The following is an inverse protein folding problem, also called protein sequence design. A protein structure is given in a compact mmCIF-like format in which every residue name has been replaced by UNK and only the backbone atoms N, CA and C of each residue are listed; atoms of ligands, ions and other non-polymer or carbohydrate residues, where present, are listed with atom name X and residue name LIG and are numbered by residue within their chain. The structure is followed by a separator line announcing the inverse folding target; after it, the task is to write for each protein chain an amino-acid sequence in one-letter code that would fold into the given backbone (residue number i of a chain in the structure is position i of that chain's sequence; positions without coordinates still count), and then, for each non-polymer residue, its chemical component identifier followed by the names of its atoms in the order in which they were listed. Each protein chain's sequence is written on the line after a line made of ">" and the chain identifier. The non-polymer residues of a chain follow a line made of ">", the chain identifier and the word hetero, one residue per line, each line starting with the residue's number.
data_IF_301416643350
#
_entry.id   IF_301416643350
#
_cell.length_a   1.000
_cell.length_b   1.000
_cell.length_c   1.000
_cell.angle_alpha   90.00
_cell.angle_beta   90.00
_cell.angle_gamma   90.00
#
_symmetry.space_group_name_H-M   'P 1'
#
loop_
_entity.id
_entity.type
_entity.pdbx_description
1 polymer ?
#
# COMPACT_ATOMS: atom_id res chain seq x y z
N UNK A 1 -47.47 -25.48 -2.35
CA UNK A 1 -46.64 -23.76 -3.02
C UNK A 1 -45.02 -23.89 -2.31
N UNK A 2 -43.94 -24.26 -3.20
CA UNK A 2 -43.13 -24.29 -2.30
C UNK A 2 -42.23 -23.10 -2.98
N UNK A 3 -41.96 -22.53 -1.73
CA UNK A 3 -40.81 -21.31 -2.15
C UNK A 3 -39.45 -21.88 -2.35
N UNK A 4 -39.08 -21.38 -3.34
CA UNK A 4 -37.52 -21.70 -4.17
C UNK A 4 -36.49 -21.27 -3.15
N UNK A 5 -35.70 -21.49 -2.60
CA UNK A 5 -34.29 -20.21 -2.06
C UNK A 5 -33.75 -19.68 -2.58
N UNK A 6 -33.76 -18.60 -3.14
CA UNK A 6 -32.77 -18.05 -3.78
C UNK A 6 -31.47 -18.18 -3.76
N UNK A 7 -30.97 -18.82 -5.02
CA UNK A 7 -29.24 -19.44 -4.41
C UNK A 7 -28.43 -18.54 -4.50
N UNK A 8 -27.53 -18.30 -3.50
CA UNK A 8 -26.38 -16.93 -3.85
C UNK A 8 -25.51 -17.85 -4.87
N UNK A 9 -25.57 -17.03 -6.07
CA UNK A 9 -24.30 -17.86 -6.53
C UNK A 9 -23.22 -17.47 -5.86
N UNK A 10 -21.81 -18.01 -6.24
CA UNK A 10 -20.90 -17.94 -6.02
C UNK A 10 -20.12 -16.53 -5.97
N UNK A 11 -19.62 -15.73 -5.74
CA UNK A 11 -19.07 -13.91 -6.03
C UNK A 11 -17.59 -14.77 -6.78
N UNK A 12 -17.95 -14.94 -8.18
CA UNK A 12 -16.26 -14.97 -8.63
C UNK A 12 -15.36 -13.76 -8.44
N UNK A 13 -14.31 -14.17 -7.92
CA UNK A 13 -13.50 -13.38 -7.67
C UNK A 13 -12.69 -12.52 -9.19
N UNK A 14 -12.04 -11.59 -9.27
CA UNK A 14 -11.54 -11.12 -9.92
C UNK A 14 -10.19 -12.65 -10.46
N UNK A 15 -9.73 -12.26 -11.12
CA UNK A 15 -8.53 -14.23 -11.76
C UNK A 15 -7.46 -13.27 -10.60
N UNK A 16 -7.14 -14.49 -9.97
CA UNK A 16 -5.76 -14.22 -8.95
C UNK A 16 -4.57 -13.57 -9.45
N UNK A 17 -4.75 -12.83 -10.37
CA UNK A 17 -3.45 -12.59 -10.95
C UNK A 17 -3.74 -11.04 -11.40
N UNK A 18 -4.85 -10.39 -10.78
CA UNK A 18 -5.58 -9.15 -11.50
C UNK A 18 -5.50 -8.00 -10.53
N UNK A 19 -4.53 -6.78 -10.76
CA UNK A 19 -4.67 -6.05 -9.59
C UNK A 19 -6.27 -5.54 -9.25
N UNK A 20 -6.18 -5.47 -8.44
CA UNK A 20 -7.52 -5.06 -7.33
C UNK A 20 -8.61 -3.61 -7.76
N UNK A 21 -9.42 -3.34 -8.46
CA UNK A 21 -9.62 -2.17 -9.03
C UNK A 21 -9.86 -1.17 -7.77
N UNK A 22 -9.42 0.11 -7.79
CA UNK A 22 -9.65 1.10 -6.45
C UNK A 22 -9.30 2.43 -7.78
N UNK A 23 -9.76 3.55 -7.47
CA UNK A 23 -10.00 4.47 -8.35
C UNK A 23 -9.07 5.65 -7.36
N UNK A 24 -9.43 5.91 -6.14
CA UNK A 24 -9.07 5.83 -4.51
C UNK A 24 -8.21 5.20 -3.74
N UNK A 25 -6.55 5.18 -3.47
CA UNK A 25 -6.23 4.47 -2.81
C UNK A 25 -5.34 5.20 -1.45
N UNK A 26 -5.71 4.50 -0.46
CA UNK A 26 -4.70 5.51 0.66
C UNK A 26 -4.11 4.31 1.03
N UNK A 27 -2.58 4.46 0.80
CA UNK A 27 -1.30 3.66 1.46
C UNK A 27 -0.60 3.99 2.74
N UNK A 28 -1.21 2.69 3.63
CA UNK A 28 -0.44 3.17 5.31
C UNK A 28 0.95 2.39 5.67
N UNK A 29 1.99 3.21 5.76
CA UNK A 29 3.46 2.57 6.30
C UNK A 29 3.81 2.66 7.59
N UNK A 30 4.64 2.30 8.00
CA UNK A 30 5.27 2.79 9.73
C UNK A 30 6.00 3.28 9.61
N UNK A 31 7.42 3.88 8.57
CA UNK A 31 8.35 4.60 8.20
C UNK A 31 8.44 4.96 7.22
N UNK A 32 8.85 6.09 6.70
CA UNK A 32 9.68 6.56 5.37
C UNK A 32 10.40 5.50 5.06
N UNK A 33 10.20 5.42 3.73
CA UNK A 33 11.28 4.70 2.44
C UNK A 33 10.32 3.53 2.36
N UNK A 34 9.33 2.69 3.42
CA UNK A 34 8.31 1.77 3.03
C UNK A 34 7.58 2.23 1.86
N UNK A 35 7.49 3.43 1.58
CA UNK A 35 6.73 3.79 0.38
C UNK A 35 7.38 3.32 -1.26
N UNK A 36 8.72 3.21 -0.77
CA UNK A 36 9.33 3.02 -2.04
C UNK A 36 10.12 1.36 -2.03
N UNK A 37 10.28 1.14 -0.97
CA UNK A 37 10.68 0.08 -1.08
C UNK A 37 10.05 -1.40 -0.95
N UNK A 38 8.50 -1.05 -0.60
CA UNK A 38 8.14 -2.40 -0.42
C UNK A 38 6.66 -1.93 -1.35
N UNK A 39 5.91 -0.65 -1.22
CA UNK A 39 5.03 -0.74 -1.80
C UNK A 39 4.59 0.18 -3.40
N UNK A 40 6.18 0.55 -3.85
CA UNK A 40 6.89 1.27 -4.94
C UNK A 40 5.82 0.65 -6.26
N UNK A 41 6.10 -0.77 -6.49
CA UNK A 41 5.65 -1.15 -7.40
C UNK A 41 3.67 -1.72 -7.88
N UNK A 42 3.32 -1.21 -7.10
CA UNK A 42 1.89 -1.37 -6.57
C UNK A 42 1.40 0.01 -6.91
N UNK A 43 1.81 1.02 -5.95
CA UNK A 43 1.91 2.61 -5.54
C UNK A 43 2.11 2.88 -7.68
N UNK A 44 2.75 2.08 -8.36
CA UNK A 44 3.04 2.42 -9.50
C UNK A 44 1.95 1.37 -10.56
N UNK A 45 1.40 0.56 -10.48
CA UNK A 45 0.39 0.04 -10.66
C UNK A 45 -0.86 0.38 -10.39
N UNK A 46 -1.23 1.11 -9.62
CA UNK A 46 -2.40 1.75 -9.25
C UNK A 46 -2.85 3.02 -9.85
N UNK A 47 -1.44 4.09 -9.91
CA UNK A 47 -1.59 4.89 -10.39
C UNK A 47 -1.28 4.95 -11.98
N UNK A 48 -0.88 4.14 -12.81
CA UNK A 48 -1.01 3.23 -14.05
C UNK A 48 -2.10 3.19 -14.71
N UNK A 49 -3.28 2.71 -13.52
CA UNK A 49 -4.31 2.46 -13.46
C UNK A 49 -5.13 3.43 -13.65
N UNK A 50 -5.04 4.94 -13.61
CA UNK A 50 -5.82 5.73 -12.86
C UNK A 50 -6.06 6.53 -11.64
N UNK A 51 -5.64 5.43 -10.73
CA UNK A 51 -5.74 5.58 -9.51
C UNK A 51 -5.18 6.95 -9.03
N UNK A 52 -5.71 7.78 -8.10
CA UNK A 52 -5.20 8.40 -7.12
C UNK A 52 -4.61 7.86 -5.97
N UNK A 53 -3.43 8.20 -5.27
CA UNK A 53 -2.43 7.46 -4.07
C UNK A 53 -2.61 8.07 -3.74
N UNK A 54 -2.81 8.31 -2.02
CA UNK A 54 -2.58 9.41 -0.78
C UNK A 54 -1.41 8.45 0.13
N UNK A 55 -0.37 8.92 1.16
CA UNK A 55 -0.10 7.88 1.78
C UNK A 55 0.00 8.64 3.46
N UNK A 56 -0.37 7.91 4.20
CA UNK A 56 -0.11 8.16 5.49
C UNK A 56 1.02 7.36 5.93
N UNK A 57 2.32 7.79 6.63
CA UNK A 57 3.03 7.73 7.23
C UNK A 57 2.98 7.52 8.99
N UNK A 58 3.37 6.65 9.66
CA UNK A 58 2.61 6.66 11.09
C UNK A 58 4.25 7.32 12.11
N UNK A 59 5.10 7.50 11.61
CA UNK A 59 6.43 7.96 12.43
C UNK A 59 7.43 8.44 11.35
N UNK A 60 8.16 9.17 11.98
CA UNK A 60 9.09 10.24 11.02
C UNK A 60 10.52 9.06 10.85
N UNK A 61 10.64 8.19 11.37
CA UNK A 61 11.70 7.49 10.73
C UNK A 61 13.06 7.38 11.68
N UNK A 62 13.11 8.58 12.86
CA UNK A 62 14.19 8.48 13.88
C UNK A 62 15.24 7.77 13.94
N UNK A 63 14.40 6.17 14.21
CA UNK A 63 15.36 4.92 15.07
C UNK A 63 15.96 4.16 13.55
N UNK A 64 15.99 5.26 12.23
CA UNK A 64 16.91 4.14 11.20
C UNK A 64 18.48 4.30 12.10
N UNK A 65 19.00 3.05 12.00
CA UNK A 65 20.50 2.77 12.21
C UNK A 65 21.51 3.09 10.91
N UNK A 66 22.96 3.48 11.03
CA UNK A 66 23.79 3.11 10.12
C UNK A 66 24.10 4.53 9.59
N UNK A 67 23.62 5.85 9.71
CA UNK A 67 23.91 6.57 9.39
C UNK A 67 24.81 7.52 10.67
N UNK A 68 25.80 8.86 10.26
CA UNK A 68 26.26 9.98 10.41
C UNK A 68 25.22 10.94 10.97
N UNK A 69 24.61 10.73 10.60
CA UNK A 69 23.11 11.78 10.54
C UNK A 69 22.47 11.55 11.74
N UNK A 70 22.68 10.54 12.75
CA UNK A 70 21.43 9.98 13.80
C UNK A 70 20.80 10.98 14.36
N UNK A 71 21.32 12.33 14.78
CA UNK A 71 20.90 13.69 15.36
C UNK A 71 19.95 14.14 14.80
N UNK A 72 19.71 14.04 13.29
CA UNK A 72 18.62 15.21 12.46
C UNK A 72 17.38 14.19 11.56
N UNK A 73 17.34 12.65 11.80
CA UNK A 73 16.76 11.44 10.97
C UNK A 73 15.37 12.33 11.01
N UNK A 74 14.93 12.40 12.13
CA UNK A 74 13.44 13.16 12.61
C UNK A 74 13.23 13.85 11.45
N UNK A 75 14.08 14.96 11.27
CA UNK A 75 13.42 16.23 10.20
C UNK A 75 14.04 15.98 8.86
N UNK A 76 14.83 14.83 8.61
CA UNK A 76 15.66 14.59 7.04
C UNK A 76 14.45 13.76 6.29
N UNK A 77 14.13 12.73 7.14
CA UNK A 77 13.52 11.50 6.23
C UNK A 77 11.98 11.69 6.22
N UNK A 78 11.18 12.33 6.76
CA UNK A 78 10.01 12.81 6.21
C UNK A 78 10.24 14.07 4.82
N UNK A 79 11.51 14.74 4.93
CA UNK A 79 11.49 15.25 3.56
C UNK A 79 11.88 14.84 2.22
N UNK A 80 12.70 13.56 3.00
CA UNK A 80 13.15 12.53 1.49
C UNK A 80 11.91 12.05 1.80
N UNK A 81 10.73 11.12 2.30
CA UNK A 81 9.76 10.72 2.27
C UNK A 81 8.72 12.21 0.96
N UNK A 82 8.80 13.00 1.16
CA UNK A 82 7.82 13.89 0.18
C UNK A 82 8.71 13.88 -1.17
N UNK A 83 10.24 13.84 -0.74
CA UNK A 83 10.68 13.47 -2.96
C UNK A 83 10.28 12.13 -3.20
N UNK A 84 10.81 11.01 -2.60
CA UNK A 84 10.28 9.63 -2.98
C UNK A 84 8.82 9.65 -3.19
N UNK A 85 7.29 10.28 -2.49
CA UNK A 85 6.26 10.43 -2.96
C UNK A 85 6.13 11.11 -3.98
N UNK A 86 6.85 11.98 -4.67
CA UNK A 86 6.75 12.96 -5.92
C UNK A 86 7.34 11.89 -6.97
N UNK A 87 8.08 11.52 -6.82
CA UNK A 87 8.93 10.35 -7.77
C UNK A 87 7.68 9.16 -8.20
N UNK A 88 6.96 8.60 -7.24
CA UNK A 88 5.90 7.82 -7.86
C UNK A 88 4.66 7.75 -7.60
N UNK A 89 4.11 9.56 -7.92
CA UNK A 89 3.67 9.99 -8.13
C UNK A 89 2.10 10.38 -7.05
N UNK A 90 2.59 9.76 -5.68
CA UNK A 90 1.61 9.99 -4.69
C UNK A 90 1.62 11.22 -4.74
N UNK A 91 -0.39 11.49 -4.15
CA UNK A 91 -0.91 13.13 -4.23
C UNK A 91 -0.51 13.35 -2.89
N UNK A 92 -1.33 13.35 -2.06
CA UNK A 92 -1.27 14.06 -0.53
C UNK A 92 -0.30 12.91 0.35
N UNK A 93 0.45 12.99 0.97
CA UNK A 93 1.33 12.75 2.02
C UNK A 93 1.13 13.41 3.48
N UNK A 94 0.83 12.32 4.59
CA UNK A 94 0.41 12.65 5.16
C UNK A 94 1.31 12.24 6.60
N UNK A 95 2.54 12.91 7.61
CA UNK A 95 2.93 12.39 8.63
C UNK A 95 2.69 12.26 9.97
N UNK A 96 2.50 11.05 10.68
CA UNK A 96 2.48 11.30 11.96
C UNK A 96 3.82 11.61 12.96
N UNK A 97 3.38 11.38 14.48
CA UNK A 97 4.75 11.83 15.13
C UNK A 97 4.66 10.83 16.34
N UNK A 98 4.37 9.38 15.68
CA UNK A 98 4.72 8.52 16.55
C UNK A 98 6.05 7.96 16.76
N UNK A 99 6.78 7.66 17.52
CA UNK A 99 7.84 7.03 18.22
C UNK A 99 8.27 5.88 16.61
N UNK A 100 9.42 5.95 16.24
CA UNK A 100 9.95 5.20 15.10
C UNK A 100 10.12 3.80 16.19
N UNK A 101 10.03 2.22 15.34
CA UNK A 101 10.53 1.58 16.21
C UNK A 101 9.56 0.90 17.47
N UNK A 102 8.51 2.16 17.95
CA UNK A 102 7.67 1.69 19.04
C UNK A 102 6.36 1.67 18.58
N UNK A 103 6.19 1.93 17.69
CA UNK A 103 4.48 1.61 16.96
C UNK A 103 3.62 0.50 17.90
N UNK A 104 4.36 -0.72 18.26
CA UNK A 104 3.30 -1.82 18.76
C UNK A 104 3.05 -1.55 20.35
N UNK A 105 3.91 -0.52 20.56
CA UNK A 105 3.44 0.06 22.06
C UNK A 105 2.51 0.62 22.14
N UNK A 106 1.69 1.17 21.33
CA UNK A 106 1.19 2.49 21.29
C UNK A 106 -0.36 1.77 21.09
N UNK A 107 -1.50 1.84 21.72
CA UNK A 107 -3.00 1.54 22.02
C UNK A 107 -3.44 1.28 20.50
N UNK A 108 -3.84 -0.20 19.93
CA UNK A 108 -4.60 -0.17 18.70
C UNK A 108 -5.43 0.62 18.63
N UNK A 109 -6.10 1.43 19.53
CA UNK A 109 -7.32 1.99 19.41
C UNK A 109 -6.73 3.41 18.96
N UNK A 110 -5.61 4.05 19.30
CA UNK A 110 -4.94 5.30 18.89
C UNK A 110 -4.56 5.13 17.23
N UNK A 111 -4.05 4.37 16.90
CA UNK A 111 -3.21 4.39 16.02
C UNK A 111 -4.36 3.91 14.57
N UNK A 112 -5.70 3.43 15.26
CA UNK A 112 -6.57 3.29 14.17
C UNK A 112 -7.37 4.19 14.12
N UNK A 113 -7.31 5.20 15.40
CA UNK A 113 -8.17 6.24 15.31
C UNK A 113 -7.53 7.26 14.21
N UNK A 114 -5.94 6.98 14.28
CA UNK A 114 -4.86 8.21 13.23
C UNK A 114 -5.38 7.59 11.46
N UNK A 115 -5.55 6.39 11.60
CA UNK A 115 -6.06 5.72 9.99
C UNK A 115 -7.48 5.89 9.57
N UNK A 116 -8.74 6.07 10.49
CA UNK A 116 -9.96 6.61 10.38
C UNK A 116 -9.86 7.49 9.60
N UNK A 117 -8.90 8.63 10.54
CA UNK A 117 -9.11 10.04 10.13
C UNK A 117 -8.16 10.30 8.59
N UNK A 118 -7.38 9.79 8.30
CA UNK A 118 -6.94 9.55 6.78
C UNK A 118 -7.83 9.01 6.12
N UNK A 119 -8.86 7.91 6.00
CA UNK A 119 -9.96 7.51 5.63
C UNK A 119 -10.64 8.09 5.09
N UNK A 120 -11.25 9.08 6.31
CA UNK A 120 -12.73 10.12 6.15
C UNK A 120 -12.48 11.45 5.61
N UNK A 121 -10.47 11.33 5.27
CA UNK A 121 -9.84 12.92 4.64
C UNK A 121 -9.93 12.80 3.05
N UNK A 122 -9.59 11.16 2.81
CA UNK A 122 -9.23 10.52 1.44
C UNK A 122 -10.49 10.07 0.85
N UNK A 123 -11.37 9.43 1.82
CA UNK A 123 -12.85 8.23 1.16
C UNK A 123 -12.00 7.04 0.26
N UNK A 124 -11.01 6.33 0.70
CA UNK A 124 -10.39 5.79 -0.32
C UNK A 124 -11.20 4.84 -0.87
N UNK A 125 -11.26 3.92 -1.87
CA UNK A 125 -12.18 3.00 -2.22
C UNK A 125 -11.35 1.46 -1.87
N UNK A 126 -9.60 1.52 -1.41
CA UNK A 126 -9.14 0.86 -0.85
C UNK A 126 -7.72 1.62 0.29
N UNK A 127 -7.38 0.53 1.01
CA UNK A 127 -6.62 1.12 1.57
C UNK A 127 -5.54 -0.47 1.78
N UNK A 128 -4.33 0.18 1.26
CA UNK A 128 -2.74 -0.80 1.10
C UNK A 128 -2.17 -0.25 2.22
N UNK A 129 -1.21 -1.44 2.35
CA UNK A 129 -0.67 -1.62 3.99
C UNK A 129 0.76 -2.78 3.62
N UNK A 130 1.82 -2.93 4.52
CA UNK A 130 2.55 -4.06 4.54
C UNK A 130 1.97 -4.97 5.30
N UNK A 131 2.02 -6.19 5.16
CA UNK A 131 1.24 -7.43 5.54
C UNK A 131 2.95 -7.97 6.46
N UNK A 132 2.51 -8.30 8.00
CA UNK A 132 3.62 -8.20 8.64
C UNK A 132 4.99 -9.29 8.18
N UNK A 133 4.45 -10.61 7.68
CA UNK A 133 5.03 -11.44 7.00
C UNK A 133 6.03 -10.64 5.74
N UNK A 134 5.47 -9.59 5.74
CA UNK A 134 6.09 -8.94 3.92
C UNK A 134 7.92 -9.26 4.30
N UNK A 135 8.06 -8.33 5.34
CA UNK A 135 9.39 -8.34 6.13
C UNK A 135 10.01 -8.89 6.86
N UNK A 136 11.01 -8.64 7.56
CA UNK A 136 11.47 -9.08 8.68
C UNK A 136 10.99 -9.16 9.61
N UNK A 137 9.60 -9.44 9.77
CA UNK A 137 9.32 -9.60 11.33
C UNK A 137 9.04 -8.01 11.91
N UNK A 138 9.10 -7.46 11.02
CA UNK A 138 8.83 -5.45 12.03
C UNK A 138 7.53 -5.76 12.63
N UNK A 139 7.83 -5.37 13.85
CA UNK A 139 6.78 -5.29 14.94
C UNK A 139 5.98 -3.88 14.73
N UNK A 140 6.30 -3.38 14.11
CA UNK A 140 5.85 -1.89 13.77
C UNK A 140 4.77 -2.01 12.58
N UNK A 141 5.44 -2.73 11.02
CA UNK A 141 4.56 -3.15 10.38
C UNK A 141 3.16 -4.22 10.86
N UNK A 142 3.35 -5.05 11.71
CA UNK A 142 2.35 -5.48 12.31
C UNK A 142 1.26 -4.69 13.20
N UNK A 143 1.58 -3.64 13.82
CA UNK A 143 1.05 -2.54 14.15
C UNK A 143 0.05 -2.13 13.40
N UNK A 144 0.65 -1.56 11.69
CA UNK A 144 -0.02 -0.67 11.09
C UNK A 144 -1.26 -1.69 10.71
N UNK A 145 -0.87 -3.01 10.17
CA UNK A 145 -1.43 -3.67 9.51
C UNK A 145 -3.37 -4.73 10.84
N UNK A 146 -2.65 -4.46 11.43
CA UNK A 146 -3.85 -4.57 13.00
C UNK A 146 -4.75 -3.17 12.87
N UNK A 147 -4.00 -2.43 12.88
CA UNK A 147 -4.81 -0.81 13.40
C UNK A 147 -5.67 -0.53 11.91
N UNK A 148 -4.96 -0.53 10.75
CA UNK A 148 -5.58 -0.90 9.42
C UNK A 148 -6.85 -1.52 9.21
N UNK A 149 -6.70 -2.74 9.93
CA UNK A 149 -7.57 -3.82 9.52
C UNK A 149 -8.62 -3.50 10.52
N UNK A 150 -8.57 -3.13 11.76
CA UNK A 150 -9.43 -2.23 13.22
C UNK A 150 -10.32 -0.92 12.55
N UNK A 151 -9.39 -0.38 11.37
CA UNK A 151 -10.18 0.84 11.24
C UNK A 151 -11.43 0.84 9.64
N UNK A 152 -10.46 -0.55 8.95
CA UNK A 152 -11.65 -0.76 7.86
C UNK A 152 -12.52 -1.58 7.57
N UNK A 153 -12.68 -2.64 9.02
CA UNK A 153 -13.86 -3.13 9.37
C UNK A 153 -15.25 -2.54 9.45
N UNK A 154 -14.95 -1.01 10.27
CA UNK A 154 -15.76 -0.51 10.91
C UNK A 154 -16.21 0.35 9.65
N UNK A 155 -15.31 0.96 8.93
CA UNK A 155 -15.75 1.65 7.10
C UNK A 155 -16.26 0.90 6.05
N UNK A 156 -16.28 -0.77 6.20
CA UNK A 156 -16.54 -1.10 5.00
C UNK A 156 -15.48 -1.33 3.94
N UNK A 157 -14.37 -0.44 3.99
CA UNK A 157 -12.81 -0.27 2.91
C UNK A 157 -12.52 -1.78 3.20
N UNK A 158 -12.31 -2.03 2.17
CA UNK A 158 -11.20 -3.37 1.36
C UNK A 158 -10.12 -3.07 2.01
N UNK A 159 -9.02 -4.41 2.64
CA UNK A 159 -7.83 -3.86 2.79
C UNK A 159 -6.67 -4.93 2.45
N UNK A 160 -5.97 -4.55 1.26
CA UNK A 160 -4.98 -5.01 0.63
C UNK A 160 -3.41 -4.91 1.12
N UNK A 161 -3.10 -5.73 1.35
CA UNK A 161 -1.68 -5.94 1.73
C UNK A 161 -0.73 -6.23 0.85
N UNK A 162 0.75 -5.55 0.87
CA UNK A 162 1.56 -6.63 0.05
C UNK A 162 2.27 -7.48 1.26
N UNK A 163 2.40 -8.63 0.82
CA UNK A 163 2.82 -9.95 1.43
C UNK A 163 4.42 -9.92 0.21
N UNK A 164 4.68 -11.35 1.30
CA UNK A 164 5.91 -12.33 -0.11
C UNK A 164 5.90 -13.34 -0.83
N UNK A 165 6.47 -13.54 -1.32
CA UNK A 165 5.83 -14.30 -2.94
C UNK A 165 5.58 -16.04 -1.93
N UNK A 166 4.36 -16.73 -2.51
CA UNK A 166 4.23 -18.37 -1.88
C UNK A 166 3.87 -18.46 -0.81
N UNK A 167 3.40 -16.36 0.09
CA UNK A 167 2.43 -17.00 1.16
C UNK A 167 0.96 -16.99 0.62
N UNK A 168 0.63 -18.02 2.09
CA UNK A 168 -0.56 -18.53 1.88
C UNK A 168 -1.84 -17.82 1.48
N UNK A 169 -2.88 -18.02 0.51
CA UNK A 169 -3.84 -17.23 0.28
C UNK A 169 -3.46 -15.45 -0.31
N UNK A 170 -1.90 -15.40 -0.63
CA UNK A 170 -1.71 -14.42 -1.51
C UNK A 170 -1.42 -14.86 -3.24
N UNK A 171 -1.14 -13.95 -3.49
CA UNK A 171 -1.37 -14.39 -5.31
C UNK A 171 -0.39 -12.79 -5.91
N UNK A 172 -0.03 -13.24 -6.91
CA UNK A 172 0.76 -12.00 -8.04
C UNK A 172 0.29 -11.00 -8.98
N UNK A 173 0.24 -10.45 -8.42
CA UNK A 173 -0.02 -9.39 -9.64
C UNK A 173 1.14 -9.09 -10.83
N UNK A 174 1.24 -9.12 -11.78
CA UNK A 174 1.99 -8.86 -13.19
C UNK A 174 2.36 -7.48 -13.21
N UNK A 175 3.37 -6.51 -13.63
CA UNK A 175 3.43 -5.58 -13.91
C UNK A 175 3.49 -5.49 -15.61
N UNK A 176 3.36 -6.65 -16.18
CA UNK A 176 3.58 -6.94 -17.55
C UNK A 176 4.57 -5.93 -18.47
N UNK A 177 4.06 -5.31 -19.11
CA UNK A 177 5.08 -4.98 -20.09
C UNK A 177 6.03 -3.31 -19.46
N UNK A 178 5.07 -3.07 -18.37
CA UNK A 178 5.73 -1.71 -17.78
C UNK A 178 6.72 -2.18 -16.62
N UNK A 179 7.01 -3.36 -16.21
CA UNK A 179 7.65 -4.03 -15.17
C UNK A 179 8.89 -3.14 -14.99
N UNK A 180 9.61 -2.84 -16.23
CA UNK A 180 10.93 -1.94 -15.94
C UNK A 180 10.54 -0.87 -15.82
N UNK A 181 9.45 -0.01 -16.11
CA UNK A 181 9.49 1.15 -15.74
C UNK A 181 8.96 1.45 -14.26
N UNK A 182 8.20 0.13 -13.94
CA UNK A 182 7.95 0.08 -12.57
C UNK A 182 9.28 0.32 -11.58
N UNK A 183 9.96 -0.46 -11.77
CA UNK A 183 11.13 -0.83 -11.26
C UNK A 183 12.29 0.49 -10.83
N UNK A 184 12.40 1.16 -12.27
CA UNK A 184 13.29 2.22 -12.78
C UNK A 184 12.30 3.28 -11.60
N UNK A 185 10.89 3.63 -11.59
CA UNK A 185 10.49 4.38 -10.94
C UNK A 185 10.75 4.37 -9.06
N UNK A 186 10.24 2.76 -9.32
CA UNK A 186 10.73 2.64 -7.40
C UNK A 186 11.71 2.87 -6.92
N UNK A 187 12.99 2.32 -8.03
CA UNK A 187 14.52 2.72 -7.24
C UNK A 187 14.84 3.96 -7.16
N UNK A 188 14.15 4.83 -8.00
CA UNK A 188 14.21 6.45 -8.09
C UNK A 188 13.89 7.02 -7.07
N UNK A 189 12.48 6.43 -6.59
CA UNK A 189 11.90 7.14 -5.45
C UNK A 189 12.57 6.47 -4.21
N UNK A 190 13.03 5.13 -4.20
CA UNK A 190 14.26 4.34 -2.77
C UNK A 190 15.50 5.85 -3.04
N UNK A 191 16.01 5.65 -3.77
CA UNK A 191 17.43 6.97 -4.31
C UNK A 191 16.93 7.63 -3.20
N UNK A 192 15.90 8.90 -2.92
CA UNK A 192 15.61 9.54 -2.96
C UNK A 192 15.38 9.99 -0.84
N UNK A 193 15.67 8.75 -0.88
CA UNK A 193 15.87 8.48 0.70
C UNK A 193 17.67 8.28 0.82
N UNK A 194 17.85 9.22 0.98
CA UNK A 194 19.77 9.69 0.92
C UNK A 194 20.15 9.31 2.03
N UNK A 195 19.40 9.44 3.11
CA UNK A 195 20.08 9.33 4.48
C UNK A 195 19.21 7.76 5.23
N UNK A 196 19.36 6.88 4.22
CA UNK A 196 19.42 5.28 4.06
C UNK A 196 20.06 4.78 2.75
N UNK A 197 20.81 5.37 2.42
CA UNK A 197 21.92 5.22 0.95
C UNK A 197 22.59 3.89 1.22
N UNK A 198 22.58 3.51 2.03
CA UNK A 198 23.36 2.84 2.38
C UNK A 198 22.68 0.82 2.56
N UNK A 199 21.60 0.92 2.03
CA UNK A 199 20.71 -0.32 2.26
C UNK A 199 19.84 -0.36 0.68
N UNK A 200 20.55 0.78 0.17
CA UNK A 200 20.20 0.72 -1.53
C UNK A 200 20.39 -0.31 -2.34
N UNK A 201 21.54 -0.90 -2.30
CA UNK A 201 22.69 -2.20 -3.02
C UNK A 201 21.27 -3.61 -2.70
N UNK A 202 20.92 -3.42 -1.14
CA UNK A 202 20.38 -4.56 -1.02
C UNK A 202 19.01 -4.89 -1.77
N UNK A 203 18.48 -3.32 -1.67
CA UNK A 203 16.72 -3.14 -2.24
C UNK A 203 16.96 -3.14 -3.64
N UNK A 204 18.04 -3.30 -4.57
CA UNK A 204 18.12 -3.06 -5.51
C UNK A 204 18.01 -4.56 -5.95
N UNK A 205 19.13 -5.20 -5.56
CA UNK A 205 18.92 -6.50 -5.82
C UNK A 205 17.45 -7.34 -5.41
N UNK A 206 16.96 -7.34 -4.34
CA UNK A 206 15.73 -7.56 -4.07
C UNK A 206 14.62 -7.60 -4.80
N UNK A 207 14.61 -6.26 -5.37
CA UNK A 207 13.57 -5.72 -6.71
C UNK A 207 13.90 -6.85 -7.86
N UNK A 208 15.18 -7.00 -7.95
CA UNK A 208 15.87 -7.73 -9.36
C UNK A 208 15.29 -9.27 -9.19
N UNK A 209 15.10 -9.46 -8.23
CA UNK A 209 14.92 -11.20 -7.98
C UNK A 209 12.81 -10.70 -7.67
N UNK A 210 12.11 -10.26 -7.33
CA UNK A 210 10.97 -9.99 -7.98
C UNK A 210 10.59 -9.79 -9.28
N UNK A 211 11.31 -9.36 -10.33
CA UNK A 211 11.36 -9.06 -11.52
C UNK A 211 9.99 -8.36 -11.87
N UNK A 212 9.21 -8.70 -12.80
CA UNK A 212 7.89 -8.20 -12.68
C UNK A 212 6.55 -8.22 -11.86
N UNK A 213 7.30 -8.86 -10.81
CA UNK A 213 5.72 -9.42 -9.94
C UNK A 213 5.82 -8.81 -8.55
N UNK A 214 4.34 -8.63 -8.07
CA UNK A 214 4.28 -7.78 -6.73
C UNK A 214 3.02 -8.63 -6.00
N UNK A 215 3.52 -9.27 -5.05
CA UNK A 215 2.62 -10.57 -4.07
C UNK A 215 2.02 -9.61 -3.15
N UNK A 216 0.76 -9.96 -3.11
CA UNK A 216 -0.55 -9.20 -2.18
C UNK A 216 -1.42 -10.51 -1.83
N UNK A 217 -2.34 -9.78 -0.24
CA UNK A 217 -3.02 -11.00 -0.17
C UNK A 217 -4.29 -9.61 0.50
N UNK A 218 -5.16 -9.99 0.95
CA UNK A 218 -6.56 -9.55 1.81
C UNK A 218 -6.31 -9.50 3.36
N UNK A 219 -6.51 -8.47 3.55
CA UNK A 219 -6.56 -8.77 4.96
C UNK A 219 -7.98 -8.75 5.63
N UNK A 220 -8.81 -7.82 4.67
CA UNK A 220 -10.47 -7.69 4.57
C UNK A 220 -10.55 -7.44 3.22
N UNK A 221 -11.63 -8.69 3.01
CA UNK A 221 -11.98 -8.38 1.65
C UNK A 221 -13.10 -7.32 1.67
N UNK A 222 -12.84 -6.97 -0.08
CA UNK A 222 -14.05 -6.17 -0.13
C UNK A 222 -15.80 -6.66 0.06
N UNK A 223 -16.73 -6.25 0.73
CA UNK A 223 -17.86 -6.30 1.22
C UNK A 223 -18.29 -6.84 -0.61
N UNK A 224 -19.20 -7.94 -0.87
CA UNK A 224 -19.64 -8.75 -1.86
C UNK A 224 -19.86 -7.05 -2.49
N UNK A 225 -19.60 -6.42 -3.85
CA UNK A 225 -20.46 -5.60 -4.65
C UNK A 225 -21.40 -6.22 -5.52
N UNK A 226 -22.63 -5.89 -5.57
CA UNK A 226 -23.41 -6.40 -6.97
C UNK A 226 -22.61 -6.99 -7.32
N UNK A 227 -22.72 -8.05 -8.10
CA UNK A 227 -22.75 -8.63 -9.47
C UNK A 227 -22.79 -7.74 -10.34
N UNK A 228 -21.73 -7.40 -11.49
CA UNK A 228 -21.30 -6.95 -12.04
C UNK A 228 -22.09 -7.90 -13.63
N UNK A 229 -22.93 -7.52 -14.61
CA UNK A 229 -23.81 -8.22 -15.18
C UNK A 229 -22.35 -9.03 -15.89
N UNK A 230 -22.64 -10.19 -16.36
CA UNK A 230 -20.97 -11.05 -16.69
C UNK A 230 -21.12 -10.90 -18.49
N UNK A 231 -19.61 -10.37 -18.51
CA UNK A 231 -19.29 -10.12 -19.74
C UNK A 231 -19.31 -8.57 -19.99
N UNK A 232 -19.46 -7.56 -19.47
CA UNK A 232 -18.80 -6.45 -19.09
C UNK A 232 -17.54 -6.14 -18.44
N UNK A 233 -16.61 -5.28 -19.51
CA UNK A 233 -15.26 -4.90 -18.79
C UNK A 233 -15.75 -4.08 -17.83
N UNK A 234 -15.02 -3.67 -16.60
CA UNK A 234 -15.40 -3.20 -15.47
C UNK A 234 -14.58 -1.69 -16.11
N UNK A 235 -15.72 -0.47 -15.88
CA UNK A 235 -15.70 0.73 -16.39
C UNK A 235 -14.26 1.51 -15.98
N UNK A 236 -13.52 1.81 -17.02
CA UNK A 236 -12.45 2.32 -16.96
C UNK A 236 -12.68 3.81 -16.96
N UNK A 237 -12.19 4.72 -15.48
CA UNK A 237 -12.73 6.27 -15.47
C UNK A 237 -12.62 6.42 -17.54
N UNK A 238 -13.50 7.77 -17.52
CA UNK A 238 -13.49 7.70 -19.26
C UNK A 238 -12.05 9.02 -18.94
N UNK A 239 -11.23 8.69 -19.76
CA UNK A 239 -9.87 9.67 -19.73
C UNK A 239 -10.41 10.88 -20.73
N UNK A 240 -11.77 11.47 -20.98
CA UNK A 240 -11.89 12.35 -21.25
C UNK A 240 -12.40 13.68 -20.40
N UNK A 241 -12.40 13.57 -19.03
CA UNK A 241 -13.24 14.03 -17.58
C UNK A 241 -11.41 14.77 -17.15
N UNK A 242 -10.39 14.61 -17.65
CA UNK A 242 -9.10 15.13 -17.26
C UNK A 242 -8.80 16.15 -17.81
N UNK A 243 -9.17 16.79 -18.64
CA UNK A 243 -8.84 17.92 -19.32
C UNK A 243 -9.73 19.26 -19.75
N UNK A 244 -10.36 19.86 -18.42
CA UNK A 244 -10.78 20.95 -18.57
C UNK A 244 -10.48 21.68 -16.90
#
# INVERSE_FOLDING_TARGET
>A
MTTAAAGTEPVTWPSADALPYAASVLAVTARPGQEAESLGGLVYAYRRAGATVNLLCLTRGEAAGGNSASGRLEAIRPWELQLAAAVLGIGEVAVANYQDGKLHQYPLAEIAGRIRQAIRRHSPDLVLVIAPEAGDGDAGDAAVARAAAASCSRGGVPLLARTRPGFPGGWLIDLGADAATARAIQRSAAAAHTSQSEALPGLIRRLDLLGGQEAVRWLLFPRPVPALPAGEPWPLPDAAAAAL
#
